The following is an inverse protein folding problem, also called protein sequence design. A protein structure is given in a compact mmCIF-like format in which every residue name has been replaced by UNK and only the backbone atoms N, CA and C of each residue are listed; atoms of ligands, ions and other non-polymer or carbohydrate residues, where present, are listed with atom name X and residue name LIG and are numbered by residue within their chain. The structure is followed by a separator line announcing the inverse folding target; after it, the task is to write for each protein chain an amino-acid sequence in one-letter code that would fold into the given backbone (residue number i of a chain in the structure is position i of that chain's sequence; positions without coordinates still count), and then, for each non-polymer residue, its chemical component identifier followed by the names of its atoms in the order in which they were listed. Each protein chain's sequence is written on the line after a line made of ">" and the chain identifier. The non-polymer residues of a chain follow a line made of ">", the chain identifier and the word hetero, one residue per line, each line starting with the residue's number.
data_IF_101563370617
#
_entry.id   IF_101563370617
#
_cell.length_a   1.000
_cell.length_b   1.000
_cell.length_c   1.000
_cell.angle_alpha   90.00
_cell.angle_beta   90.00
_cell.angle_gamma   90.00
#
_symmetry.space_group_name_H-M   'P 1'
#
loop_
_entity.id
_entity.type
_entity.pdbx_description
1 polymer ?
#
# COMPACT_ATOMS: atom_id res chain seq x y z
N UNK A 1 -3.17 27.54 23.50
CA UNK A 1 -1.56 27.02 23.16
C UNK A 1 -1.69 26.85 21.35
N UNK A 2 -1.21 27.69 20.97
CA UNK A 2 -0.82 27.78 19.57
C UNK A 2 0.04 26.39 18.87
N UNK A 3 -0.86 25.91 18.48
CA UNK A 3 -0.08 24.48 17.05
C UNK A 3 0.89 25.00 16.03
N UNK A 4 1.09 25.25 16.07
CA UNK A 4 2.52 25.57 15.35
C UNK A 4 2.95 24.54 14.39
N UNK A 5 1.74 24.67 13.42
CA UNK A 5 2.04 23.80 12.21
C UNK A 5 3.63 24.32 11.31
N UNK A 6 4.22 22.95 11.63
CA UNK A 6 6.06 22.76 11.25
C UNK A 6 5.94 23.54 9.77
N UNK A 7 6.98 24.09 9.14
CA UNK A 7 6.18 24.82 7.76
C UNK A 7 7.19 23.86 6.79
N UNK A 8 6.15 23.04 6.20
CA UNK A 8 6.74 22.69 4.57
C UNK A 8 7.21 23.77 3.87
N UNK A 9 8.54 23.45 3.89
CA UNK A 9 9.24 24.54 3.06
C UNK A 9 9.50 23.47 1.67
N UNK A 10 9.33 23.91 0.64
CA UNK A 10 9.57 23.51 -1.12
C UNK A 10 11.14 23.96 -1.25
N UNK A 11 11.67 23.93 -1.15
CA UNK A 11 13.02 24.85 -1.01
C UNK A 11 13.21 24.52 -2.40
N UNK A 12 13.18 23.66 -3.30
CA UNK A 12 13.02 23.76 -4.66
C UNK A 12 11.82 23.06 -5.42
N UNK A 13 11.01 23.35 -6.20
CA UNK A 13 9.79 23.28 -7.15
C UNK A 13 9.18 21.67 -7.55
N UNK A 14 10.34 20.65 -6.56
CA UNK A 14 9.70 19.36 -6.91
C UNK A 14 10.37 18.41 -6.13
N UNK A 15 10.91 18.58 -4.88
CA UNK A 15 11.06 17.54 -3.48
C UNK A 15 10.20 18.06 -2.15
N UNK A 16 9.87 17.09 -1.87
CA UNK A 16 9.96 16.84 -0.56
C UNK A 16 10.67 16.26 0.98
N UNK A 17 10.84 17.47 1.00
CA UNK A 17 11.79 16.67 2.68
C UNK A 17 11.28 15.95 3.65
N UNK A 18 11.90 15.39 4.41
CA UNK A 18 11.14 14.46 5.60
C UNK A 18 12.31 14.60 6.68
N UNK A 19 11.55 14.98 7.90
CA UNK A 19 12.32 15.47 9.25
C UNK A 19 12.05 14.73 10.37
N UNK A 20 13.18 14.65 10.98
CA UNK A 20 12.73 13.99 12.27
C UNK A 20 12.06 14.73 13.41
N UNK A 21 10.86 14.48 13.90
CA UNK A 21 10.48 15.71 14.56
C UNK A 21 10.50 15.78 15.82
N UNK A 22 11.29 14.93 16.50
CA UNK A 22 11.83 14.96 17.89
C UNK A 22 12.68 16.01 17.94
N UNK A 23 13.62 16.37 16.83
CA UNK A 23 14.71 17.05 16.79
C UNK A 23 15.21 18.22 15.66
N UNK A 24 14.02 18.18 14.90
CA UNK A 24 13.82 19.37 13.65
C UNK A 24 15.12 18.72 12.41
N UNK A 25 15.50 17.22 12.76
CA UNK A 25 16.78 17.36 11.85
C UNK A 25 16.06 16.85 10.56
N UNK A 26 16.85 17.38 9.05
CA UNK A 26 16.39 17.04 7.95
C UNK A 26 16.63 15.30 8.02
N UNK A 27 16.18 14.38 7.55
CA UNK A 27 16.44 12.79 7.29
C UNK A 27 16.63 12.73 5.94
N UNK A 28 15.91 13.46 4.96
CA UNK A 28 16.09 12.89 3.82
C UNK A 28 15.38 13.59 2.90
N UNK A 29 15.47 13.77 0.96
CA UNK A 29 14.23 14.25 0.57
C UNK A 29 14.04 13.38 -0.51
N UNK A 30 12.86 13.37 -1.28
CA UNK A 30 11.96 12.72 -2.16
C UNK A 30 11.31 13.37 -3.08
N UNK A 31 11.31 13.03 -4.45
CA UNK A 31 10.45 13.52 -5.47
C UNK A 31 9.41 14.35 -5.23
N UNK A 32 8.91 14.81 -5.69
CA UNK A 32 7.54 15.09 -6.10
C UNK A 32 6.83 15.32 -7.34
N UNK A 33 6.03 13.47 -7.44
CA UNK A 33 6.00 12.93 -8.86
C UNK A 33 4.50 13.80 -9.18
N UNK A 34 5.15 14.37 -10.72
CA UNK A 34 3.88 14.97 -11.66
C UNK A 34 3.14 14.21 -11.35
N UNK A 35 1.86 14.81 -12.34
CA UNK A 35 0.34 13.51 -12.61
C UNK A 35 1.07 12.84 -13.80
N UNK A 36 2.25 13.23 -15.16
CA UNK A 36 2.27 12.46 -15.86
C UNK A 36 3.32 11.13 -15.40
N UNK A 37 4.48 11.31 -14.30
CA UNK A 37 4.88 10.18 -13.70
C UNK A 37 4.17 9.63 -12.82
N UNK A 38 2.85 9.85 -12.19
CA UNK A 38 2.19 8.84 -11.73
C UNK A 38 1.16 8.23 -12.95
N UNK A 39 1.11 8.36 -14.17
CA UNK A 39 0.38 7.92 -15.22
C UNK A 39 1.15 6.74 -15.31
N UNK A 40 2.59 7.46 -15.70
CA UNK A 40 3.34 6.38 -16.37
C UNK A 40 3.75 5.32 -15.09
N UNK A 41 3.99 5.60 -13.96
CA UNK A 41 3.32 4.31 -13.31
C UNK A 41 2.58 3.56 -13.12
N UNK A 42 1.31 3.85 -13.07
CA UNK A 42 0.06 2.71 -13.56
C UNK A 42 0.12 2.75 -15.08
N UNK A 43 0.47 2.78 -15.38
CA UNK A 43 1.09 2.35 -16.81
C UNK A 43 1.88 1.10 -16.86
N UNK A 44 3.02 0.99 -16.06
CA UNK A 44 4.21 0.07 -15.55
C UNK A 44 3.51 -1.08 -15.05
N UNK A 45 2.95 -0.30 -14.04
CA UNK A 45 2.18 -1.54 -12.65
C UNK A 45 0.65 -2.09 -13.85
N UNK A 46 0.04 -1.89 -14.75
CA UNK A 46 -0.79 -2.51 -16.00
C UNK A 46 -0.14 -3.22 -16.68
N UNK A 47 1.03 -3.39 -17.09
CA UNK A 47 2.02 -3.93 -18.18
C UNK A 47 2.52 -5.20 -17.52
N UNK A 48 3.04 -4.68 -16.27
CA UNK A 48 3.55 -5.85 -15.29
C UNK A 48 2.17 -7.22 -14.45
N UNK A 49 1.19 -6.39 -14.26
CA UNK A 49 0.19 -7.09 -13.68
C UNK A 49 -0.46 -8.17 -14.70
N UNK A 50 -0.41 -9.12 -16.17
CA UNK A 50 -1.05 -10.14 -16.25
C UNK A 50 0.21 -11.37 -15.94
N UNK A 51 1.08 -10.85 -16.05
CA UNK A 51 2.35 -11.85 -15.75
C UNK A 51 2.03 -12.48 -14.58
N UNK A 52 2.17 -11.63 -13.59
CA UNK A 52 1.46 -11.70 -12.12
C UNK A 52 0.77 -12.52 -11.40
N UNK A 53 -0.27 -12.40 -12.51
CA UNK A 53 -1.90 -13.08 -12.00
C UNK A 53 -1.87 -14.75 -12.41
N UNK A 54 -0.96 -14.50 -13.55
CA UNK A 54 -0.65 -15.90 -14.56
C UNK A 54 -0.18 -17.14 -13.07
N UNK A 55 0.65 -16.18 -11.99
CA UNK A 55 1.84 -17.25 -11.54
C UNK A 55 0.62 -18.10 -10.28
N UNK A 56 0.81 -19.13 -9.67
CA UNK A 56 0.45 -19.48 -8.81
C UNK A 56 0.64 -18.78 -7.86
N UNK A 57 -0.85 -19.15 -6.68
CA UNK A 57 -0.55 -18.52 -4.98
C UNK A 57 0.86 -19.36 -4.42
N UNK A 58 1.49 -20.26 -5.11
CA UNK A 58 2.54 -20.64 -4.11
C UNK A 58 3.75 -19.36 -4.79
N UNK A 59 3.94 -19.51 -6.08
CA UNK A 59 5.00 -18.50 -6.37
C UNK A 59 4.69 -17.18 -6.13
N UNK A 60 3.67 -16.54 -6.01
CA UNK A 60 3.65 -15.21 -5.30
C UNK A 60 4.08 -15.24 -3.93
N UNK A 61 3.45 -16.31 -3.28
CA UNK A 61 4.07 -16.66 -1.60
C UNK A 61 5.23 -16.66 -1.34
N UNK A 62 6.01 -16.94 -2.33
CA UNK A 62 7.45 -17.25 -2.50
C UNK A 62 8.54 -16.23 -2.58
N UNK A 63 7.99 -14.68 -3.01
CA UNK A 63 8.20 -13.43 -2.89
C UNK A 63 7.97 -12.59 -1.73
N UNK A 64 6.72 -12.77 -1.51
CA UNK A 64 6.07 -12.43 0.13
C UNK A 64 7.44 -12.82 0.78
N UNK A 65 7.49 -14.05 1.39
CA UNK A 65 8.01 -14.65 2.48
C UNK A 65 9.82 -13.98 1.71
N UNK A 66 10.61 -14.29 0.80
CA UNK A 66 11.78 -13.45 0.68
C UNK A 66 11.89 -11.67 1.35
N UNK A 67 10.77 -11.31 0.80
CA UNK A 67 10.24 -10.15 1.40
C UNK A 67 10.37 -10.09 3.24
N UNK A 68 9.87 -10.68 3.74
CA UNK A 68 9.84 -10.80 4.94
C UNK A 68 10.76 -11.19 5.42
N UNK A 69 11.81 -12.03 5.18
CA UNK A 69 13.09 -12.52 5.89
C UNK A 69 14.17 -11.37 5.59
N UNK A 70 13.68 -11.03 4.28
CA UNK A 70 14.98 -9.57 4.22
C UNK A 70 14.20 -8.26 5.24
N UNK A 71 12.97 -8.00 5.46
CA UNK A 71 12.59 -6.99 6.31
C UNK A 71 12.95 -7.43 7.51
N UNK A 72 13.03 -8.66 7.98
CA UNK A 72 13.27 -9.25 9.67
C UNK A 72 14.81 -9.28 9.94
N UNK A 73 15.62 -9.13 8.78
CA UNK A 73 17.57 -9.18 8.98
C UNK A 73 17.68 -7.39 8.93
N UNK A 74 16.46 -6.58 8.73
CA UNK A 74 16.96 -5.16 9.04
C UNK A 74 16.02 -4.76 10.33
N UNK A 75 15.45 -5.46 10.88
CA UNK A 75 14.24 -5.45 11.54
C UNK A 75 14.44 -3.91 12.33
N UNK A 76 15.82 -3.94 13.14
CA UNK A 76 16.30 -2.72 14.10
C UNK A 76 16.24 -1.50 13.05
N UNK A 77 17.06 -1.40 11.96
CA UNK A 77 17.32 -0.48 11.23
C UNK A 77 16.06 0.06 10.39
N UNK A 78 14.72 -1.00 10.55
CA UNK A 78 13.59 -0.18 9.82
C UNK A 78 12.67 0.27 11.16
N UNK A 79 12.80 -0.23 12.20
CA UNK A 79 12.07 0.50 13.92
C UNK A 79 12.58 1.79 13.88
N UNK A 80 14.22 1.91 13.58
CA UNK A 80 14.82 3.38 13.99
C UNK A 80 14.62 4.02 12.89
N UNK A 81 14.36 4.21 11.79
CA UNK A 81 13.84 4.86 10.38
C UNK A 81 12.67 5.65 11.08
N UNK A 82 11.32 4.33 11.02
CA UNK A 82 10.03 4.43 11.56
C UNK A 82 9.93 5.70 13.16
N UNK A 83 11.11 5.66 13.63
CA UNK A 83 10.91 5.98 15.02
C UNK A 83 11.26 7.61 14.61
N UNK A 84 12.33 7.88 13.55
CA UNK A 84 13.16 9.00 13.46
C UNK A 84 11.84 9.28 12.12
N UNK A 85 11.25 9.41 11.77
CA UNK A 85 9.92 9.90 10.63
C UNK A 85 8.75 10.30 11.55
N UNK A 86 8.95 9.54 12.05
CA UNK A 86 7.25 9.77 12.95
C UNK A 86 7.06 10.15 14.26
N UNK A 87 8.08 10.61 14.79
CA UNK A 87 8.60 10.61 16.48
C UNK A 87 8.01 9.55 17.35
N UNK A 88 7.31 8.21 17.17
CA UNK A 88 6.91 7.53 17.71
C UNK A 88 8.55 6.54 18.21
N UNK A 89 8.27 6.35 19.49
CA UNK A 89 9.62 5.27 20.43
C UNK A 89 10.14 3.73 19.50
N UNK A 90 11.09 4.05 19.62
CA UNK A 90 11.32 2.55 18.93
C UNK A 90 11.36 1.64 18.94
N UNK A 91 10.56 1.19 20.43
CA UNK A 91 10.41 0.12 20.87
C UNK A 91 8.30 0.02 20.29
N UNK A 92 7.69 1.55 19.84
CA UNK A 92 6.26 1.16 19.44
C UNK A 92 6.91 0.65 17.99
N UNK A 93 7.76 1.61 17.02
CA UNK A 93 8.16 1.05 16.09
C UNK A 93 7.89 0.11 15.82
N UNK A 94 9.08 -1.02 16.37
CA UNK A 94 8.98 -2.32 16.42
C UNK A 94 7.99 -2.87 17.00
N UNK A 95 7.13 -3.28 17.96
CA UNK A 95 6.26 -4.01 18.46
C UNK A 95 4.96 -3.60 17.37
N UNK A 96 4.68 -2.10 16.84
CA UNK A 96 3.41 -2.00 16.42
C UNK A 96 3.56 -1.66 15.07
N UNK A 97 4.48 -1.83 14.43
CA UNK A 97 4.85 -1.63 12.68
C UNK A 97 5.36 -3.09 12.24
N UNK A 98 6.79 -2.91 12.66
CA UNK A 98 7.59 -3.86 11.93
C UNK A 98 6.84 -5.47 12.44
N UNK A 99 6.97 -6.15 13.75
CA UNK A 99 6.43 -7.10 14.53
C UNK A 99 4.77 -7.60 13.26
N UNK A 100 4.11 -6.09 13.48
CA UNK A 100 2.86 -7.03 12.91
C UNK A 100 2.42 -7.26 11.47
N UNK A 101 3.49 -5.95 10.84
CA UNK A 101 3.92 -6.46 9.47
C UNK A 101 3.98 -7.84 8.89
N UNK A 102 5.43 -8.09 9.78
CA UNK A 102 5.67 -9.61 9.33
C UNK A 102 4.91 -10.26 9.44
N UNK A 103 4.03 -10.87 10.51
CA UNK A 103 2.73 -11.58 10.79
C UNK A 103 2.15 -11.47 9.92
N UNK A 104 1.69 -10.08 9.34
CA UNK A 104 0.69 -10.33 7.54
C UNK A 104 0.88 -10.95 6.70
N UNK A 105 2.27 -10.60 6.17
CA UNK A 105 3.22 -10.98 5.39
C UNK A 105 3.26 -12.46 5.63
N UNK A 106 3.72 -13.32 6.70
CA UNK A 106 3.38 -14.82 6.90
C UNK A 106 1.53 -15.33 6.20
N UNK A 107 0.57 -14.46 7.14
CA UNK A 107 -0.34 -14.73 7.56
C UNK A 107 -0.78 -14.74 5.58
N UNK A 108 -1.20 -14.02 4.82
CA UNK A 108 -1.42 -14.04 3.72
C UNK A 108 -0.52 -14.58 2.79
N UNK A 109 0.54 -14.78 2.65
CA UNK A 109 1.34 -16.03 1.74
C UNK A 109 1.04 -17.37 2.24
N UNK A 110 0.49 -17.46 3.51
CA UNK A 110 0.26 -19.21 3.63
C UNK A 110 -1.40 -19.09 3.23
N UNK A 111 -2.04 -18.51 3.85
CA UNK A 111 -3.26 -18.57 3.87
C UNK A 111 -4.19 -17.42 2.50
N UNK A 112 -3.82 -17.15 1.80
CA UNK A 112 -4.49 -16.31 0.74
C UNK A 112 -5.09 -17.53 -0.61
N UNK A 113 -4.20 -18.49 -0.71
CA UNK A 113 -4.81 -19.61 -1.67
C UNK A 113 -6.37 -20.17 -0.88
N UNK A 114 -5.98 -20.86 0.45
CA UNK A 114 -7.83 -21.41 0.93
C UNK A 114 -8.72 -20.04 0.95
N UNK A 115 -8.74 -18.59 1.07
CA UNK A 115 -9.15 -17.36 1.60
C UNK A 115 -10.00 -17.30 -0.22
N UNK A 116 -9.24 -17.09 -1.10
CA UNK A 116 -9.51 -17.13 -2.58
C UNK A 116 -10.22 -18.64 -3.78
N UNK A 117 -10.21 -19.46 -2.81
CA UNK A 117 -10.79 -20.61 -2.93
C UNK A 117 -11.87 -20.96 -3.72
N UNK A 118 -12.23 -21.32 -5.53
CA UNK A 118 -13.43 -21.38 -5.60
C UNK A 118 -14.35 -22.11 -4.98
N UNK A 119 -15.57 -21.48 -4.92
CA UNK A 119 -16.82 -21.98 -3.92
C UNK A 119 -17.99 -22.82 -5.17
N UNK A 120 -18.19 -23.63 -4.87
CA UNK A 120 -19.09 -24.55 -5.53
C UNK A 120 -20.60 -23.51 -5.54
N UNK A 121 -21.80 -23.46 -6.46
CA UNK A 121 -23.06 -22.90 -6.03
C UNK A 121 -23.65 -24.12 -6.47
N UNK A 122 -24.58 -24.91 -5.37
CA UNK A 122 -25.57 -25.36 -5.71
C UNK A 122 -26.86 -24.81 -6.68
N UNK A 123 -27.24 -25.33 -7.60
CA UNK A 123 -28.10 -25.08 -7.97
C UNK A 123 -29.44 -26.26 -8.60
N UNK A 124 -29.58 -26.89 -7.71
CA UNK A 124 -30.36 -28.14 -7.65
C UNK A 124 -30.95 -28.66 -8.53
N UNK A 125 -32.05 -28.68 -9.40
CA UNK A 125 -32.25 -29.47 -10.55
C UNK A 125 -31.70 -29.31 -11.93
N UNK A 126 -31.08 -28.14 -12.23
CA UNK A 126 -30.42 -28.13 -13.02
C UNK A 126 -28.99 -28.44 -13.39
N UNK A 127 -28.42 -29.28 -11.53
CA UNK A 127 -27.28 -29.52 -11.46
C UNK A 127 -27.16 -31.27 -12.44
N UNK A 128 -28.32 -31.56 -12.32
CA UNK A 128 -28.58 -32.99 -12.59
C UNK A 128 -28.76 -32.85 -14.05
N UNK A 129 -28.82 -32.03 -14.89
CA UNK A 129 -28.45 -31.45 -16.34
C UNK A 129 -27.38 -30.92 -17.21
N UNK A 130 -26.23 -31.71 -16.50
CA UNK A 130 -24.72 -31.34 -16.38
C UNK A 130 -24.51 -29.80 -16.16
N UNK A 131 -24.94 -28.90 -15.52
CA UNK A 131 -24.83 -27.45 -15.25
C UNK A 131 -23.77 -27.45 -13.80
N UNK A 132 -23.03 -26.47 -13.62
CA UNK A 132 -23.11 -26.26 -12.68
C UNK A 132 -22.23 -24.63 -12.65
N UNK A 133 -22.41 -24.25 -11.45
CA UNK A 133 -22.49 -22.72 -10.56
C UNK A 133 -21.01 -22.98 -10.19
N UNK A 134 -20.40 -21.72 -10.39
CA UNK A 134 -19.26 -21.44 -8.76
C UNK A 134 -19.24 -19.87 -8.77
N UNK A 135 -18.55 -19.48 -7.72
CA UNK A 135 -18.27 -18.28 -7.44
C UNK A 135 -15.95 -18.15 -7.32
N UNK A 136 -15.65 -17.59 -8.12
CA UNK A 136 -14.18 -17.51 -8.06
C UNK A 136 -14.00 -15.86 -8.48
N UNK A 137 -12.66 -15.63 -7.41
CA UNK A 137 -11.95 -14.08 -7.01
C UNK A 137 -11.12 -13.90 -8.74
N UNK A 138 -11.01 -13.30 -8.81
CA UNK A 138 -9.93 -12.30 -9.78
C UNK A 138 -9.56 -11.18 -9.09
N UNK A 139 -8.53 -11.25 -9.40
CA UNK A 139 -7.38 -9.79 -9.43
C UNK A 139 -8.52 -8.67 -10.18
N UNK A 140 -8.29 -7.52 -9.23
CA UNK A 140 -9.03 -6.81 -10.26
C UNK A 140 -7.98 -5.65 -11.36
N UNK A 141 -6.79 -5.89 -10.91
CA UNK A 141 -5.49 -5.19 -11.75
C UNK A 141 -4.64 -4.38 -11.28
N UNK A 142 -4.59 -2.92 -11.37
CA UNK A 142 -3.69 -2.02 -10.71
C UNK A 142 -4.76 -1.54 -8.92
N UNK A 143 -4.29 -1.96 -8.10
CA UNK A 143 -4.52 -1.11 -7.10
C UNK A 143 -3.94 0.18 -6.85
N UNK A 144 -4.32 1.51 -6.91
CA UNK A 144 -3.76 2.80 -5.39
C UNK A 144 -3.43 2.81 -4.82
N UNK A 145 -2.62 2.63 -3.81
CA UNK A 145 -2.77 3.07 -2.02
C UNK A 145 -2.21 3.96 -1.85
N UNK A 146 -2.91 4.43 -0.99
CA UNK A 146 -2.39 6.13 -0.48
C UNK A 146 -2.78 5.86 0.69
N UNK A 147 -1.66 6.00 1.33
CA UNK A 147 -1.20 5.30 2.68
C UNK A 147 -0.85 6.10 4.16
N UNK A 148 -0.92 6.48 5.49
CA UNK A 148 -1.24 7.84 5.93
C UNK A 148 0.35 7.90 6.83
N UNK A 149 0.50 8.95 7.52
CA UNK A 149 1.76 9.10 8.48
C UNK A 149 1.86 8.18 9.59
N UNK A 150 1.16 8.05 10.00
CA UNK A 150 1.13 7.06 11.97
C UNK A 150 1.69 5.87 11.37
N UNK A 151 1.04 5.03 10.77
CA UNK A 151 1.54 3.49 10.70
C UNK A 151 2.21 3.79 9.12
N UNK A 152 3.76 4.30 8.71
CA UNK A 152 3.92 4.33 7.54
C UNK A 152 4.72 2.71 7.32
N UNK A 153 4.56 1.87 7.97
CA UNK A 153 4.99 0.55 7.29
C UNK A 153 4.30 -0.11 7.22
N UNK A 154 3.13 -0.48 8.48
CA UNK A 154 2.44 -1.90 8.64
C UNK A 154 0.99 -1.55 7.72
N UNK A 155 0.44 -0.60 7.69
CA UNK A 155 -0.56 -0.07 6.59
C UNK A 155 -0.07 0.30 5.28
N UNK A 156 0.50 0.71 4.68
CA UNK A 156 1.19 0.14 2.89
C UNK A 156 1.57 -0.53 2.81
N UNK A 157 2.22 -1.67 3.82
CA UNK A 157 3.17 -3.33 3.73
C UNK A 157 1.73 -4.40 3.29
N UNK A 158 0.98 -4.23 4.66
CA UNK A 158 -0.20 -5.18 4.46
C UNK A 158 -1.05 -4.91 3.22
N UNK A 159 -0.95 -3.68 3.10
CA UNK A 159 -2.24 -3.51 1.57
C UNK A 159 -1.26 -4.38 0.30
N UNK A 160 0.10 -3.72 0.57
CA UNK A 160 0.43 -4.15 -0.79
C UNK A 160 0.53 -5.02 -0.76
N UNK A 161 0.60 -6.14 0.33
CA UNK A 161 0.73 -7.89 0.19
C UNK A 161 -0.15 -8.30 0.01
N UNK A 162 -1.24 -7.58 0.61
CA UNK A 162 -2.41 -8.11 0.08
C UNK A 162 -2.97 -7.81 -1.63
N UNK A 163 -2.79 -6.82 -2.07
CA UNK A 163 -3.03 -6.55 -3.70
C UNK A 163 -1.62 -8.04 -4.46
N UNK A 164 -1.27 -7.70 -3.51
CA UNK A 164 -0.04 -8.72 -4.48
C UNK A 164 -0.58 -10.32 -4.59
N UNK A 165 -0.68 -10.70 -3.04
CA UNK A 165 -0.70 -11.65 -3.10
C UNK A 165 -2.30 -12.21 -3.73
N UNK A 166 -3.21 -11.76 -3.87
CA UNK A 166 -3.98 -11.59 -4.98
C UNK A 166 -4.14 -11.28 -6.47
N UNK A 167 -2.75 -11.48 -6.76
CA UNK A 167 -2.48 -11.29 -8.13
C UNK A 167 -2.67 -9.65 -8.84
N UNK A 168 -2.73 -8.98 -8.17
CA UNK A 168 -2.43 -7.29 -8.58
C UNK A 168 -1.46 -6.13 -8.88
N UNK A 169 -1.20 -5.74 -9.81
CA UNK A 169 -0.24 -4.20 -9.09
C UNK A 169 -0.28 -3.73 -8.31
N UNK A 170 0.34 -2.65 -7.97
CA UNK A 170 0.15 -1.95 -6.80
C UNK A 170 1.01 -0.49 -7.31
N UNK A 171 0.16 0.58 -7.26
CA UNK A 171 1.11 1.53 -7.39
C UNK A 171 0.84 3.02 -5.95
N UNK A 172 1.98 2.71 -5.03
CA UNK A 172 1.66 2.90 -3.41
C UNK A 172 2.42 4.67 -3.28
N UNK A 173 0.85 5.52 -3.32
CA UNK A 173 1.39 6.64 -2.75
C UNK A 173 1.57 7.31 -1.22
N UNK A 174 2.72 6.78 -0.60
CA UNK A 174 2.49 7.51 1.29
C UNK A 174 2.50 8.66 1.55
N UNK A 175 2.38 8.94 2.52
CA UNK A 175 2.43 10.18 2.95
C UNK A 175 3.53 10.85 3.02
N UNK A 176 3.56 12.21 2.60
CA UNK A 176 4.65 13.18 2.42
C UNK A 176 5.49 13.81 3.92
N UNK A 177 5.26 12.92 5.01
CA UNK A 177 5.47 13.33 6.23
C UNK A 177 6.60 12.06 6.74
N UNK A 178 5.94 10.92 6.03
CA UNK A 178 7.08 9.81 6.55
C UNK A 178 7.38 8.76 5.09
N UNK A 179 7.78 9.39 3.99
CA UNK A 179 7.56 9.01 2.55
C UNK A 179 9.56 7.96 2.31
N UNK A 180 10.35 7.82 3.75
CA UNK A 180 11.73 7.11 3.46
C UNK A 180 11.16 5.82 4.04
N UNK A 181 10.28 5.46 4.96
CA UNK A 181 10.31 4.35 5.73
C UNK A 181 9.17 3.54 4.02
N UNK A 182 8.44 4.35 3.27
CA UNK A 182 7.84 3.60 2.20
C UNK A 182 8.41 3.26 1.03
N UNK A 183 9.91 3.98 0.93
CA UNK A 183 10.96 3.91 -0.05
C UNK A 183 11.49 2.69 0.51
N UNK A 184 11.96 2.45 1.52
CA UNK A 184 12.30 0.95 2.19
C UNK A 184 11.26 -0.36 1.63
N UNK A 185 10.53 0.07 2.04
CA UNK A 185 9.51 -1.04 1.37
C UNK A 185 9.49 -1.57 -0.06
N UNK A 186 9.71 -0.78 -0.40
CA UNK A 186 10.27 -0.99 -2.40
C UNK A 186 11.51 -1.78 -2.41
N UNK A 187 12.35 -1.20 -1.89
CA UNK A 187 13.71 -1.85 -1.68
C UNK A 187 14.07 -3.41 -1.37
N UNK A 188 12.82 -3.48 0.05
CA UNK A 188 12.72 -4.58 0.33
C UNK A 188 12.16 -5.56 -0.97
N UNK A 189 10.84 -5.13 -1.45
CA UNK A 189 10.45 -5.89 -2.55
C UNK A 189 11.35 -6.33 -3.38
N UNK A 190 11.79 -5.35 -4.04
CA UNK A 190 12.91 -5.18 -5.10
C UNK A 190 14.62 -6.35 -5.01
N UNK A 191 14.60 -6.31 -3.59
CA UNK A 191 15.84 -7.29 -3.08
C UNK A 191 14.70 -8.70 -3.45
N UNK A 192 13.82 -8.81 -3.06
CA UNK A 192 13.05 -10.07 -2.81
C UNK A 192 12.73 -10.76 -4.14
N UNK A 193 13.27 -10.18 -5.37
CA UNK A 193 12.77 -10.42 -6.69
C UNK A 193 11.06 -10.28 -7.39
N UNK A 194 10.45 -9.60 -6.63
CA UNK A 194 9.26 -8.58 -7.20
C UNK A 194 9.34 -8.34 -8.44
N UNK A 195 9.08 -8.72 -9.28
CA UNK A 195 9.10 -8.22 -11.12
C UNK A 195 9.23 -6.51 -10.99
N UNK A 196 9.73 -6.05 -11.69
CA UNK A 196 9.75 -4.85 -12.08
C UNK A 196 8.25 -4.10 -12.36
N UNK A 197 8.05 -2.71 -11.57
CA UNK A 197 6.37 -2.59 -12.06
C UNK A 197 5.61 -2.79 -11.26
N UNK A 198 5.37 -4.17 -10.77
CA UNK A 198 4.78 -4.61 -10.10
C UNK A 198 4.33 -3.71 -8.45
N UNK A 199 5.22 -3.57 -8.15
CA UNK A 199 5.07 -2.15 -6.94
C UNK A 199 6.01 -0.90 -7.26
N UNK A 200 5.29 0.23 -7.91
CA UNK A 200 5.46 1.43 -8.02
C UNK A 200 5.16 2.18 -6.71
N UNK A 201 6.12 2.72 -6.44
CA UNK A 201 6.14 3.58 -5.35
C UNK A 201 6.02 5.24 -5.65
N UNK A 202 5.19 6.21 -5.39
CA UNK A 202 5.44 7.23 -6.05
C UNK A 202 5.24 8.58 -5.00
N UNK A 203 6.42 9.68 -4.64
CA UNK A 203 6.14 10.27 -3.50
C UNK A 203 5.85 11.72 -4.08
N UNK A 204 5.10 11.82 -3.09
CA UNK A 204 4.09 13.49 -2.94
C UNK A 204 3.15 14.11 -2.34
N UNK A 205 2.52 14.93 -3.04
CA UNK A 205 1.65 15.41 -1.79
C UNK A 205 0.37 15.34 -1.74
N UNK A 206 -0.65 15.82 -1.40
CA UNK A 206 -2.65 15.72 -1.61
C UNK A 206 -2.45 15.70 -3.56
N UNK A 207 -1.97 16.47 -4.43
CA UNK A 207 -1.94 16.79 -5.66
C UNK A 207 -1.30 15.72 -6.37
N UNK A 208 -0.16 14.68 -5.80
CA UNK A 208 -0.23 13.65 -6.58
C UNK A 208 -1.07 12.31 -6.48
N UNK A 209 -1.61 12.14 -4.96
CA UNK A 209 -2.88 11.71 -4.46
C UNK A 209 -4.35 11.75 -5.31
N UNK A 210 -4.14 12.79 -5.74
CA UNK A 210 -5.16 12.85 -6.90
C UNK A 210 -5.22 12.61 -8.08
N UNK A 211 -4.04 12.81 -8.48
CA UNK A 211 -3.69 12.54 -9.55
C UNK A 211 -3.49 11.06 -9.60
N UNK A 212 -3.23 10.22 -8.64
CA UNK A 212 -3.43 8.41 -9.01
C UNK A 212 -4.94 8.31 -8.83
N UNK A 213 -5.67 8.92 -8.31
CA UNK A 213 -7.01 8.53 -8.48
C UNK A 213 -8.20 8.76 -9.84
N UNK A 214 -7.21 10.02 -10.79
CA UNK A 214 -7.57 10.32 -11.49
C UNK A 214 -6.85 9.63 -12.93
N UNK A 215 -5.96 9.02 -12.54
CA UNK A 215 -5.08 7.90 -13.32
C UNK A 215 -5.66 6.43 -14.05
N UNK A 216 -7.20 6.44 -13.13
CA UNK A 216 -7.80 5.04 -13.11
C UNK A 216 -7.33 3.44 -12.89
N UNK A 217 -6.68 3.57 -11.64
CA UNK A 217 -6.29 2.33 -11.31
C UNK A 217 -7.78 1.66 -10.86
N UNK A 218 -7.66 0.36 -11.04
CA UNK A 218 -8.70 -0.39 -10.66
C UNK A 218 -9.57 -0.40 -9.51
N UNK A 219 -8.46 -0.48 -8.44
CA UNK A 219 -9.32 -0.13 -7.10
C UNK A 219 -8.22 0.65 -6.20
N UNK A 220 -9.41 1.85 -5.32
CA UNK A 220 -8.43 2.66 -4.30
C UNK A 220 -8.73 2.03 -3.04
N UNK A 221 -7.39 1.98 -2.54
CA UNK A 221 -7.13 1.64 -0.76
C UNK A 221 -6.72 3.34 -0.29
N UNK A 222 -7.43 3.55 0.39
CA UNK A 222 -7.39 5.07 1.56
C UNK A 222 -7.20 5.05 2.87
N UNK A 223 -6.42 5.58 3.36
CA UNK A 223 -6.15 5.74 4.63
C UNK A 223 -5.95 6.75 5.29
N UNK A 224 -6.67 7.43 5.48
CA UNK A 224 -7.07 8.79 6.23
C UNK A 224 -7.60 9.27 6.89
N UNK A 225 -7.97 11.27 6.86
CA UNK A 225 -8.94 11.81 7.16
C UNK A 225 -10.31 11.66 7.04
N UNK A 226 -11.58 11.48 7.38
CA UNK A 226 -12.82 11.75 6.73
C UNK A 226 -12.97 12.38 6.01
N UNK A 227 -12.20 14.15 5.91
CA UNK A 227 -12.71 15.08 4.46
C UNK A 227 -11.79 14.44 3.27
N UNK A 228 -10.63 13.98 3.94
CA UNK A 228 -10.00 13.36 2.74
C UNK A 228 -10.40 12.26 1.99
N UNK A 229 -11.38 11.43 2.70
CA UNK A 229 -12.17 10.07 1.58
C UNK A 229 -12.67 10.56 1.44
N UNK A 230 -13.57 11.64 1.72
CA UNK A 230 -15.30 11.86 1.08
C UNK A 230 -14.56 12.22 -0.11
N UNK A 231 -13.27 13.49 -0.42
CA UNK A 231 -12.98 13.73 -1.81
C UNK A 231 -12.43 12.75 -2.58
N UNK A 232 -12.21 11.63 -2.06
CA UNK A 232 -11.02 10.13 -2.53
C UNK A 232 -12.37 9.81 -3.18
N UNK A 233 -13.61 9.29 -2.72
CA UNK A 233 -14.67 8.67 -2.79
C UNK A 233 -15.72 9.65 -4.10
N UNK A 234 -15.65 11.03 -4.07
CA UNK A 234 -15.88 11.92 -4.89
C UNK A 234 -15.26 11.76 -6.47
N UNK A 235 -13.75 11.67 -6.33
CA UNK A 235 -13.22 11.67 -7.72
C UNK A 235 -13.00 10.28 -8.17
N UNK A 236 -13.04 8.91 -7.44
CA UNK A 236 -13.45 7.82 -8.03
C UNK A 236 -14.41 7.34 -8.45
N UNK A 237 -15.76 7.90 -7.92
CA UNK A 237 -17.09 7.83 -8.63
C UNK A 237 -17.13 8.26 -9.62
N UNK A 238 -15.95 9.09 -10.39
CA UNK A 238 -16.04 9.70 -11.74
C UNK A 238 -16.07 8.73 -12.49
N UNK A 239 -15.52 7.20 -12.39
CA UNK A 239 -14.59 6.52 -13.35
C UNK A 239 -15.20 5.42 -12.57
N UNK A 240 -16.18 5.31 -11.64
CA UNK A 240 -16.70 3.77 -10.64
C UNK A 240 -15.57 3.20 -10.45
N UNK A 241 -14.39 3.42 -9.77
CA UNK A 241 -13.33 3.01 -9.03
C UNK A 241 -14.11 3.10 -7.78
N UNK A 242 -14.01 1.28 -7.48
CA UNK A 242 -13.65 1.03 -6.27
C UNK A 242 -12.97 1.64 -5.26
N UNK A 243 -13.47 1.52 -3.89
CA UNK A 243 -12.64 2.39 -3.19
C UNK A 243 -13.08 1.84 -1.87
N UNK A 244 -11.69 1.19 -0.84
CA UNK A 244 -11.78 1.02 0.80
C UNK A 244 -11.32 2.24 1.33
N UNK A 245 -12.32 2.70 2.45
CA UNK A 245 -11.49 3.69 2.99
C UNK A 245 -11.43 3.53 4.31
N UNK A 246 -10.42 3.49 5.34
CA UNK A 246 -10.42 3.66 6.62
C UNK A 246 -10.02 4.86 7.22
N UNK A 247 -11.13 5.01 7.94
CA UNK A 247 -10.95 6.74 8.12
C UNK A 247 -10.88 7.23 9.69
N UNK A 248 -11.01 8.41 10.27
CA UNK A 248 -11.15 8.55 11.37
C UNK A 248 -12.47 8.26 12.37
N UNK A 249 -12.16 7.63 13.16
CA UNK A 249 -12.78 7.35 14.55
C UNK A 249 -12.85 8.37 15.45
N UNK A 250 -13.76 8.32 16.88
CA UNK A 250 -13.36 8.09 18.30
C UNK A 250 -13.94 7.08 19.00
N UNK A 251 -12.97 6.08 19.30
CA UNK A 251 -13.50 4.91 19.69
C UNK A 251 -14.11 5.06 21.82
N UNK A 252 -15.03 4.82 21.62
CA UNK A 252 -15.29 4.33 23.23
C UNK A 252 -14.58 3.57 23.63
N UNK A 253 -13.57 4.23 25.21
CA UNK A 253 -13.36 3.12 26.38
C UNK A 253 -14.10 2.84 27.60
N UNK A 254 -15.19 1.95 27.38
CA UNK A 254 -16.12 1.86 28.45
C UNK A 254 -15.30 0.64 29.25
#
# INVERSE_FOLDING_TARGET
>A
MSTQTLPIKAENAREIVSYDPGTGAELGRVPLASPEEVVQAVSRAGAAQPAWAGLSFKERASVILKAREIMLGQIEELATLISRETGKPVSEAMSMEVVPTLDAMYYFANHTAGLLKPQKIDIGQFGLMGRSSRIVYKPMGVVGIISPWNFPLATPAEEVVMALMSGNAVVLKPSELTPLTALKIGEIFTRAGLPAGLLEIVTGDGSTGAALIEARVDKIMFTGSVATGKRVAEAAAKHLTPVVLELGGKDPMV
#
